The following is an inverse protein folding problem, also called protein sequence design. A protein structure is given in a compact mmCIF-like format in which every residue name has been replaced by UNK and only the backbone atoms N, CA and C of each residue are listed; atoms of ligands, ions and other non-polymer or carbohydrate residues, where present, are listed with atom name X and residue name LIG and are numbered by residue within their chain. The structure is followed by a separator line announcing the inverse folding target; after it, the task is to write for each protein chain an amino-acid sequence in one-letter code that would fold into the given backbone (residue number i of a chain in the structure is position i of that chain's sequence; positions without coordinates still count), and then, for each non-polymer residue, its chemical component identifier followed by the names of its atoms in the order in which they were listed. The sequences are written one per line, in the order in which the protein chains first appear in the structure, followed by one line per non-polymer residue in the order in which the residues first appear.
data_IF_011315432194
#
_entry.id   IF_011315432194
#
_cell.length_a   1.000
_cell.length_b   1.000
_cell.length_c   1.000
_cell.angle_alpha   90.00
_cell.angle_beta   90.00
_cell.angle_gamma   90.00
#
_symmetry.space_group_name_H-M   'P 1'
#
loop_
_entity.id
_entity.type
_entity.pdbx_description
1 polymer ?
#
# COMPACT_ATOMS: atom_id res chain seq x y z
N UNK A 1 4.06 -8.15 -28.03
CA UNK A 1 3.75 -6.51 -28.32
C UNK A 1 2.98 -5.59 -27.32
N UNK A 2 2.22 -5.76 -28.14
CA UNK A 2 0.56 -4.38 -28.10
C UNK A 2 0.28 -5.16 -26.74
N UNK A 3 -0.10 -6.70 -26.70
CA UNK A 3 -0.73 -7.05 -25.26
C UNK A 3 0.35 -7.10 -24.13
N UNK A 4 1.10 -7.31 -24.38
CA UNK A 4 2.35 -6.95 -22.94
C UNK A 4 2.14 -5.68 -22.33
N UNK A 5 2.21 -5.03 -22.80
CA UNK A 5 2.65 -3.66 -23.20
C UNK A 5 0.83 -2.86 -21.84
N UNK A 6 -0.07 -3.30 -22.74
CA UNK A 6 -1.44 -2.76 -22.63
C UNK A 6 -2.18 -3.65 -21.09
N UNK A 7 -1.12 -5.34 -20.73
CA UNK A 7 -1.39 -5.72 -19.45
C UNK A 7 -0.77 -5.27 -18.24
N UNK A 8 0.54 -4.55 -19.17
CA UNK A 8 1.34 -3.90 -17.84
C UNK A 8 0.67 -2.78 -17.61
N UNK A 9 0.10 -1.75 -18.50
CA UNK A 9 -0.24 -0.30 -17.96
C UNK A 9 -1.69 -1.10 -16.87
N UNK A 10 -2.67 -2.07 -17.39
CA UNK A 10 -3.46 -2.27 -16.86
C UNK A 10 -2.91 -2.69 -15.15
N UNK A 11 -2.26 -3.79 -14.81
CA UNK A 11 -1.39 -3.73 -13.66
C UNK A 11 -0.93 -2.85 -13.06
N UNK A 12 -0.32 -1.85 -13.37
CA UNK A 12 -0.25 -0.75 -12.69
C UNK A 12 -1.20 0.29 -12.36
N UNK A 13 -2.43 0.25 -13.21
CA UNK A 13 -3.59 1.48 -12.68
C UNK A 13 -4.29 0.50 -11.69
N UNK A 14 -4.37 -1.06 -11.61
CA UNK A 14 -5.04 -1.50 -10.37
C UNK A 14 -4.26 -1.42 -9.30
N UNK A 15 -2.68 -1.92 -9.41
CA UNK A 15 -1.52 -1.88 -8.21
C UNK A 15 -2.11 -0.10 -7.80
N UNK A 16 -2.01 0.53 -8.65
CA UNK A 16 -2.06 2.61 -7.94
C UNK A 16 -2.77 2.52 -6.90
N UNK A 17 -4.18 2.32 -7.88
CA UNK A 17 -5.74 2.25 -6.96
C UNK A 17 -5.85 1.65 -5.55
N UNK A 18 -5.20 -0.04 -5.66
CA UNK A 18 -4.72 -0.58 -4.38
C UNK A 18 -4.17 0.24 -3.42
N UNK A 19 -2.38 0.76 -3.41
CA UNK A 19 -1.99 1.25 -2.82
C UNK A 19 -2.94 3.13 -2.19
N UNK A 20 -3.51 3.78 -2.71
CA UNK A 20 -4.07 4.73 -2.54
C UNK A 20 -5.37 4.54 -1.65
N UNK A 21 -5.92 3.58 -1.85
CA UNK A 21 -7.31 2.68 -1.02
C UNK A 21 -6.32 2.93 0.85
N UNK A 22 -5.23 1.90 0.53
CA UNK A 22 -4.40 1.46 1.61
C UNK A 22 -4.23 3.21 2.38
N UNK A 23 -3.79 4.11 1.59
CA UNK A 23 -2.87 5.19 2.01
C UNK A 23 -4.42 5.99 2.80
N UNK A 24 -5.47 5.49 2.44
CA UNK A 24 -6.48 6.20 3.01
C UNK A 24 -7.08 5.60 4.18
N UNK A 25 -7.18 4.30 4.04
CA UNK A 25 -7.17 3.53 5.39
C UNK A 25 -6.18 4.01 6.70
N UNK A 26 -4.91 3.76 6.50
CA UNK A 26 -3.95 3.91 7.36
C UNK A 26 -4.18 5.77 7.68
N UNK A 27 -4.38 6.70 7.02
CA UNK A 27 -4.71 8.09 7.59
C UNK A 27 -5.88 7.85 8.23
N UNK A 28 -7.06 7.32 8.01
CA UNK A 28 -8.19 7.07 9.10
C UNK A 28 -7.91 6.22 10.05
N UNK A 29 -6.99 5.72 10.24
CA UNK A 29 -6.66 4.72 11.24
C UNK A 29 -6.27 5.60 12.24
N UNK A 30 -5.08 6.13 11.84
CA UNK A 30 -4.34 7.70 12.53
C UNK A 30 -4.87 8.43 13.08
N UNK A 31 -6.40 9.21 12.51
CA UNK A 31 -7.45 9.78 12.79
C UNK A 31 -8.07 9.05 14.11
N UNK A 32 -8.20 7.96 14.08
CA UNK A 32 -9.01 6.86 15.00
C UNK A 32 -8.04 7.05 16.32
N UNK A 33 -7.27 7.15 16.18
CA UNK A 33 -5.89 6.65 17.06
C UNK A 33 -5.80 7.96 18.04
N UNK A 34 -6.55 9.03 17.49
CA UNK A 34 -6.14 10.31 18.21
C UNK A 34 -7.45 10.40 19.28
N UNK A 35 -8.77 10.03 18.43
CA UNK A 35 -9.61 10.00 19.25
C UNK A 35 -10.12 8.82 20.41
N UNK A 36 -9.49 7.69 19.98
CA UNK A 36 -9.41 6.75 21.48
C UNK A 36 -8.76 7.23 22.84
N UNK A 37 -9.28 6.89 23.85
CA UNK A 37 -8.86 7.38 24.84
C UNK A 37 -7.38 6.07 25.13
N UNK A 38 -6.64 7.28 25.91
CA UNK A 38 -5.21 6.17 26.70
C UNK A 38 -5.27 4.74 26.42
N UNK A 39 -6.16 4.09 27.85
CA UNK A 39 -6.72 2.70 27.84
C UNK A 39 -7.10 2.09 26.80
N UNK A 40 -7.79 2.30 25.90
CA UNK A 40 -8.85 1.84 24.54
C UNK A 40 -7.28 1.59 24.03
N UNK A 41 -6.42 2.77 23.74
CA UNK A 41 -5.35 2.53 23.27
C UNK A 41 -4.18 1.33 23.56
N UNK A 42 -3.60 1.17 25.21
CA UNK A 42 -3.00 0.63 25.48
C UNK A 42 -3.63 -1.13 25.05
N UNK A 43 -4.97 -0.99 25.39
CA UNK A 43 -5.64 -2.42 24.83
C UNK A 43 -5.96 -2.98 24.00
N UNK A 44 -5.72 -2.03 22.72
CA UNK A 44 -5.53 -2.33 21.35
C UNK A 44 -4.16 -2.89 20.86
N UNK A 45 -3.15 -1.98 21.37
CA UNK A 45 -1.71 -1.92 20.97
C UNK A 45 -0.83 -3.12 21.40
N UNK A 46 -2.03 -3.77 22.95
CA UNK A 46 -1.44 -4.97 23.66
C UNK A 46 -2.42 -6.62 22.88
N UNK A 47 -2.82 -6.28 21.90
CA UNK A 47 -3.33 -7.84 21.25
C UNK A 47 -2.50 -7.84 20.14
N UNK A 48 -2.82 -9.42 20.01
CA UNK A 48 -1.82 -9.82 18.42
C UNK A 48 -2.84 -9.42 16.95
N UNK A 49 -3.86 -8.81 17.06
CA UNK A 49 -4.33 -8.17 15.76
C UNK A 49 -3.60 -7.20 15.52
N UNK A 50 -2.88 -6.06 16.37
CA UNK A 50 -2.29 -4.90 16.17
C UNK A 50 -0.96 -5.61 16.03
N UNK A 51 -0.49 -6.39 16.25
CA UNK A 51 0.98 -7.12 15.89
C UNK A 51 1.16 -7.42 14.39
N UNK A 52 -0.15 -8.12 14.37
CA UNK A 52 -0.73 -8.40 12.81
C UNK A 52 -0.51 -7.47 12.17
N UNK A 53 -1.95 -6.52 12.34
CA UNK A 53 -1.37 -5.14 11.41
C UNK A 53 -0.23 -4.18 11.66
N UNK A 54 0.87 -4.44 12.52
CA UNK A 54 2.29 -3.47 12.41
C UNK A 54 3.36 -4.25 11.36
N UNK A 55 2.83 -6.02 11.00
CA UNK A 55 3.44 -6.68 10.08
C UNK A 55 3.01 -6.43 8.92
N UNK A 56 1.50 -6.53 8.50
CA UNK A 56 1.31 -6.37 7.26
C UNK A 56 1.37 -4.71 6.82
N UNK A 57 1.89 -4.06 7.50
CA UNK A 57 1.91 -2.58 6.97
C UNK A 57 3.60 -2.21 6.87
N UNK A 58 3.88 -3.00 7.13
CA UNK A 58 5.39 -2.85 6.82
C UNK A 58 5.84 -4.01 5.60
N UNK A 59 5.29 -4.83 5.27
CA UNK A 59 5.28 -6.04 4.01
C UNK A 59 4.45 -4.97 2.86
N UNK A 60 3.18 -3.78 3.32
CA UNK A 60 3.09 -3.05 2.30
C UNK A 60 4.00 -2.23 1.84
N UNK A 61 4.79 -1.22 2.69
CA UNK A 61 5.63 -0.59 2.53
C UNK A 61 6.64 -1.29 1.44
N UNK A 62 7.12 -1.85 1.69
CA UNK A 62 8.16 -2.77 0.83
C UNK A 62 7.46 -3.27 -0.20
N UNK A 63 6.52 -3.77 -0.28
CA UNK A 63 5.40 -4.09 -1.58
C UNK A 63 5.53 -2.74 -2.48
N UNK A 64 5.13 -1.58 -1.68
CA UNK A 64 4.69 -0.33 -2.91
C UNK A 64 6.14 0.18 -3.18
N UNK A 65 7.44 0.26 -2.67
CA UNK A 65 8.51 0.41 -3.10
C UNK A 65 8.64 -0.56 -4.67
N UNK A 66 8.52 -1.45 -4.14
CA UNK A 66 9.12 -2.56 -5.35
C UNK A 66 8.07 -2.26 -6.59
N UNK A 67 6.76 -1.85 -6.64
CA UNK A 67 5.70 -1.85 -7.18
C UNK A 67 5.82 -0.19 -7.90
N UNK A 68 6.54 0.55 -7.30
CA UNK A 68 7.54 1.98 -8.02
C UNK A 68 8.37 1.43 -8.78
N UNK A 69 9.53 0.89 -8.30
CA UNK A 69 10.51 0.48 -9.28
C UNK A 69 10.18 -0.58 -10.41
N UNK A 70 9.36 -1.40 -10.14
CA UNK A 70 8.30 -2.65 -11.17
C UNK A 70 7.50 -1.22 -12.53
N UNK A 71 6.84 -0.05 -11.56
CA UNK A 71 6.31 1.22 -12.62
C UNK A 71 7.38 1.78 -13.38
N UNK A 72 8.33 2.02 -12.97
CA UNK A 72 9.57 2.67 -13.28
C UNK A 72 10.29 1.98 -14.56
N UNK A 73 10.30 0.70 -14.47
CA UNK A 73 10.90 0.17 -15.49
C UNK A 73 9.77 -0.21 -16.39
N UNK A 74 8.42 -0.43 -16.43
CA UNK A 74 7.50 -0.17 -17.21
C UNK A 74 7.27 1.14 -17.78
N UNK A 75 7.43 2.18 -17.87
CA UNK A 75 7.63 3.48 -18.06
C UNK A 75 8.81 3.60 -19.31
N UNK A 76 9.92 2.95 -18.28
CA UNK A 76 10.78 2.76 -19.53
C UNK A 76 11.04 1.94 -20.99
N UNK A 77 10.30 1.11 -21.32
CA UNK A 77 9.98 -0.04 -22.19
C UNK A 77 8.52 0.97 -22.94
N UNK A 78 8.08 1.64 -22.19
CA UNK A 78 6.61 2.63 -22.98
C UNK A 78 7.57 3.65 -23.77
N UNK A 79 8.92 4.39 -22.99
CA UNK A 79 9.57 5.17 -23.76
C UNK A 79 10.33 5.25 -24.81
N UNK A 80 10.74 3.38 -25.09
CA UNK A 80 11.81 3.10 -25.91
C UNK A 80 11.27 2.73 -27.59
N UNK A 81 9.92 2.38 -27.19
CA UNK A 81 8.71 2.73 -28.44
C UNK A 81 8.15 3.67 -29.06
#
# INVERSE_FOLDING_TARGET
MNREIENARLAYTIIQSLLKTQEATNDLLALMAQVLDEDVTKALTATSEWENYLEAKRELEITKERIELFVAELKKLDKEF
#
